data_IF_794534064997
#
_entry.id   IF_794534064997
#
_cell.length_a   1.000
_cell.length_b   1.000
_cell.length_c   1.000
_cell.angle_alpha   90.00
_cell.angle_beta   90.00
_cell.angle_gamma   90.00
#
_symmetry.space_group_name_H-M   'P 1'
#
loop_
_entity.id
_entity.type
_entity.pdbx_description
1 polymer ?
#
# COMPACT_ATOMS: atom_id res chain seq x y z
N UNK A 1 -26.29 1.52 5.62
CA UNK A 1 -24.98 2.63 4.93
C UNK A 1 -24.57 3.24 5.60
N UNK A 2 -22.93 3.26 6.43
CA UNK A 2 -22.41 4.68 7.21
C UNK A 2 -20.86 5.19 6.05
N UNK A 3 -21.28 5.87 6.10
CA UNK A 3 -20.02 6.77 5.30
C UNK A 3 -19.43 8.18 6.06
N UNK A 4 -17.78 8.12 6.21
CA UNK A 4 -16.78 8.43 6.77
C UNK A 4 -16.12 9.38 5.70
N UNK A 5 -15.93 10.77 5.08
CA UNK A 5 -14.94 11.10 4.56
C UNK A 5 -14.17 12.16 5.18
N UNK A 6 -12.95 11.53 5.75
CA UNK A 6 -12.15 12.68 6.05
C UNK A 6 -11.21 13.43 5.38
N UNK A 7 -10.84 14.40 5.25
CA UNK A 7 -9.79 15.51 5.02
C UNK A 7 -9.17 16.20 5.71
N UNK A 8 -7.60 15.63 5.60
CA UNK A 8 -6.33 16.60 6.04
C UNK A 8 -5.81 17.39 5.06
N UNK A 9 -6.32 18.43 6.15
CA UNK A 9 -5.50 19.52 5.30
C UNK A 9 -4.11 19.43 5.77
N UNK A 10 -3.51 20.03 4.01
CA UNK A 10 -1.59 20.01 3.86
C UNK A 10 -1.27 21.29 4.40
N UNK A 11 -1.93 22.60 4.35
CA UNK A 11 -1.61 24.02 4.73
C UNK A 11 -2.64 24.54 5.51
N UNK A 12 -3.03 24.54 6.92
CA UNK A 12 -3.70 25.38 7.41
C UNK A 12 -4.23 26.71 7.63
N UNK A 13 -3.18 27.47 6.95
CA UNK A 13 -3.24 28.69 6.72
C UNK A 13 -3.64 28.89 5.35
N UNK A 14 -4.04 27.95 4.51
CA UNK A 14 -4.46 27.68 3.31
C UNK A 14 -5.78 27.38 3.28
N UNK A 15 -6.64 27.16 4.25
CA UNK A 15 -8.06 26.86 4.38
C UNK A 15 -8.88 28.29 5.11
N UNK A 16 -10.22 27.91 4.87
CA UNK A 16 -11.05 28.98 5.33
C UNK A 16 -11.99 28.02 5.53
N UNK A 17 -13.19 28.51 6.04
CA UNK A 17 -14.30 27.56 6.61
C UNK A 17 -15.22 28.04 5.67
N UNK A 18 -15.09 28.78 4.77
CA UNK A 18 -16.00 29.34 3.53
C UNK A 18 -16.23 28.65 2.65
N UNK A 19 -15.02 27.86 2.41
CA UNK A 19 -14.74 26.44 1.60
C UNK A 19 -15.95 25.57 1.95
N UNK A 20 -16.37 25.41 2.55
CA UNK A 20 -17.51 24.40 3.44
C UNK A 20 -19.04 24.82 3.16
N UNK A 21 -19.67 24.51 2.40
CA UNK A 21 -21.07 25.16 2.15
C UNK A 21 -22.01 23.53 2.34
N UNK A 22 -23.35 24.05 3.15
CA UNK A 22 -24.10 23.16 3.82
C UNK A 22 -25.47 23.53 3.16
N UNK A 23 -25.89 22.68 2.34
CA UNK A 23 -27.36 23.48 1.35
C UNK A 23 -27.83 23.40 2.52
N UNK A 24 -28.98 23.88 2.24
CA UNK A 24 -30.73 24.49 3.28
C UNK A 24 -30.83 23.25 3.62
N UNK A 25 -31.01 22.40 3.36
CA UNK A 25 -31.84 20.99 3.37
C UNK A 25 -30.72 19.99 4.22
N UNK A 26 -29.76 20.20 4.45
CA UNK A 26 -28.74 19.55 5.01
C UNK A 26 -28.53 18.38 4.65
N UNK A 27 -28.55 18.55 2.85
CA UNK A 27 -28.81 16.83 2.57
C UNK A 27 -27.38 16.47 1.54
N UNK A 28 -26.63 17.84 1.42
CA UNK A 28 -25.64 17.26 0.64
C UNK A 28 -24.33 18.54 1.41
N UNK A 29 -23.17 18.85 1.26
CA UNK A 29 -22.22 19.35 1.12
C UNK A 29 -21.08 19.71 0.35
N UNK A 30 -20.81 21.02 -0.11
CA UNK A 30 -20.07 21.42 -1.06
C UNK A 30 -18.77 21.91 -0.77
N UNK A 31 -17.75 20.93 -1.12
CA UNK A 31 -16.42 21.53 -0.71
C UNK A 31 -15.67 22.34 -1.77
N UNK A 32 -15.13 23.55 -1.68
CA UNK A 32 -14.45 23.89 -3.15
C UNK A 32 -12.85 24.11 -2.71
N UNK A 33 -11.93 23.62 -3.39
CA UNK A 33 -10.57 24.14 -3.60
C UNK A 33 -9.75 23.89 -2.54
N UNK A 34 -9.95 22.37 -1.88
CA UNK A 34 -9.76 22.32 -0.39
C UNK A 34 -8.39 21.29 -0.51
N UNK A 35 -7.35 21.51 -0.19
CA UNK A 35 -5.86 21.10 -0.73
C UNK A 35 -5.86 20.15 0.75
N UNK A 36 -5.82 18.84 0.64
CA UNK A 36 -6.07 17.88 1.55
C UNK A 36 -5.64 16.33 1.07
N UNK A 37 -5.43 15.42 1.62
CA UNK A 37 -5.07 14.00 2.30
C UNK A 37 -6.70 13.70 2.04
N UNK A 38 -7.31 12.91 2.01
CA UNK A 38 -8.41 12.41 1.85
C UNK A 38 -8.39 10.34 2.17
N UNK A 39 -9.39 10.47 2.96
CA UNK A 39 -10.02 8.96 3.19
C UNK A 39 -11.28 9.14 3.38
N UNK A 40 -11.91 7.84 2.70
CA UNK A 40 -13.17 7.51 2.32
C UNK A 40 -13.47 6.24 2.93
N UNK A 41 -14.22 6.26 3.92
CA UNK A 41 -14.68 4.98 4.85
C UNK A 41 -15.98 4.66 4.31
N UNK A 42 -16.69 3.75 3.86
CA UNK A 42 -17.65 3.05 3.78
C UNK A 42 -18.25 1.83 4.77
N UNK A 43 -18.70 2.27 5.58
CA UNK A 43 -19.58 0.35 6.02
C UNK A 43 -20.70 -0.10 5.73
N UNK A 44 -20.94 -1.46 5.30
CA UNK A 44 -22.02 -2.04 4.92
C UNK A 44 -22.06 -3.00 5.88
N UNK A 45 -23.81 -3.36 6.02
CA UNK A 45 -23.88 -4.58 6.78
C UNK A 45 -24.30 -5.71 5.56
N UNK A 46 -23.83 -6.90 5.98
CA UNK A 46 -23.68 -8.17 5.28
C UNK A 46 -25.09 -8.32 3.98
N UNK A 47 -25.99 -7.77 5.17
CA UNK A 47 -27.75 -7.62 4.23
C UNK A 47 -27.63 -6.55 2.87
N UNK A 48 -26.55 -5.18 3.26
CA UNK A 48 -26.55 -4.59 2.25
C UNK A 48 -25.69 -4.62 1.33
N UNK A 49 -25.35 -5.93 1.03
CA UNK A 49 -24.06 -6.40 -0.33
C UNK A 49 -24.53 -7.48 -0.72
N UNK A 50 -24.59 -7.24 -2.31
CA UNK A 50 -25.48 -8.35 -2.64
C UNK A 50 -24.80 -9.64 -2.64
N UNK A 51 -26.19 -10.69 -2.97
CA UNK A 51 -25.95 -12.05 -2.16
C UNK A 51 -24.60 -12.82 -2.47
N UNK A 52 -23.99 -12.46 -3.44
CA UNK A 52 -22.80 -13.04 -3.60
C UNK A 52 -21.64 -12.44 -3.06
N UNK A 53 -21.51 -11.32 -2.70
CA UNK A 53 -20.33 -10.69 -2.05
C UNK A 53 -20.22 -10.88 -0.46
N UNK A 54 -22.02 -10.91 0.06
CA UNK A 54 -22.25 -11.61 1.32
C UNK A 54 -22.15 -12.88 1.28
N UNK A 55 -21.58 -13.72 0.90
CA UNK A 55 -21.78 -15.41 0.41
C UNK A 55 -20.39 -15.26 0.75
N UNK A 56 -19.19 -14.55 -0.03
CA UNK A 56 -17.66 -14.70 0.77
C UNK A 56 -17.61 -14.17 1.73
N UNK A 57 -18.01 -13.20 2.35
CA UNK A 57 -17.41 -12.61 3.52
C UNK A 57 -17.86 -13.75 4.45
N UNK A 58 -19.17 -14.52 4.40
CA UNK A 58 -19.61 -15.42 5.74
C UNK A 58 -18.73 -16.36 5.70
N UNK A 59 -17.69 -16.95 4.64
CA UNK A 59 -16.96 -17.91 4.76
C UNK A 59 -16.01 -18.20 6.43
N UNK A 60 -15.04 -16.79 6.18
CA UNK A 60 -14.29 -16.02 7.38
C UNK A 60 -14.78 -15.79 8.19
N UNK A 61 -13.72 -16.14 9.33
CA UNK A 61 -13.86 -15.55 10.66
C UNK A 61 -13.35 -14.40 10.50
N UNK A 62 -12.59 -13.84 9.75
CA UNK A 62 -12.30 -12.60 9.59
C UNK A 62 -11.22 -12.29 8.07
N UNK A 63 -11.82 -11.35 7.51
CA UNK A 63 -11.10 -11.18 6.02
C UNK A 63 -10.82 -9.92 5.65
N UNK A 64 -9.45 -9.50 5.74
CA UNK A 64 -8.63 -8.52 5.24
C UNK A 64 -7.53 -8.13 4.06
N UNK A 65 -8.29 -7.40 3.22
CA UNK A 65 -7.49 -7.36 1.86
C UNK A 65 -7.44 -6.02 2.28
N UNK A 66 -6.11 -5.85 1.64
CA UNK A 66 -5.13 -4.31 1.29
C UNK A 66 -4.47 -4.70 0.37
N UNK A 67 -4.72 -3.15 -0.61
CA UNK A 67 -3.94 -2.77 -1.91
C UNK A 67 -3.08 -1.37 -1.33
N UNK A 68 -1.87 -1.05 -1.78
CA UNK A 68 -1.01 -0.37 -2.35
C UNK A 68 -0.66 0.14 -3.30
N UNK A 69 -0.89 1.17 -4.11
CA UNK A 69 0.01 1.39 -5.22
C UNK A 69 1.49 1.45 -5.07
N UNK A 70 2.09 1.01 -6.34
CA UNK A 70 3.61 1.56 -6.49
C UNK A 70 4.24 2.69 -7.07
N UNK A 71 3.56 3.64 -6.38
CA UNK A 71 3.44 4.96 -6.89
C UNK A 71 3.68 5.13 -5.71
N UNK A 72 5.00 6.14 -5.37
CA UNK A 72 5.28 6.79 -3.97
C UNK A 72 4.58 7.69 -3.95
N UNK A 73 3.96 8.02 -2.49
CA UNK A 73 3.32 9.28 -1.70
C UNK A 73 4.07 9.63 -0.46
N UNK A 74 3.62 10.97 0.08
CA UNK A 74 3.72 11.51 1.19
C UNK A 74 2.27 10.95 1.92
N UNK A 75 2.73 10.09 2.77
CA UNK A 75 1.69 9.88 3.79
C UNK A 75 1.09 10.71 4.72
N UNK A 76 -0.39 11.34 4.81
CA UNK A 76 -0.55 12.23 5.99
C UNK A 76 -1.36 11.53 6.85
N UNK A 77 -0.61 11.63 8.23
CA UNK A 77 -1.13 11.06 9.35
C UNK A 77 -2.73 11.84 9.44
N UNK A 78 -3.87 10.83 10.13
CA UNK A 78 -3.49 9.84 10.86
C UNK A 78 -3.72 8.41 10.11
N UNK A 79 -3.62 8.57 8.43
CA UNK A 79 -3.98 7.81 7.46
C UNK A 79 -2.73 6.87 7.83
N UNK A 80 -2.57 5.59 8.16
CA UNK A 80 -1.96 4.56 8.39
C UNK A 80 -1.98 3.21 7.46
N UNK A 81 -2.70 2.86 6.90
CA UNK A 81 -3.06 1.89 5.99
C UNK A 81 -1.31 1.82 4.83
N UNK A 82 -0.41 1.18 5.20
CA UNK A 82 1.12 0.96 4.84
C UNK A 82 1.55 -0.66 4.74
N UNK A 83 1.17 -0.95 3.24
CA UNK A 83 1.59 -1.99 3.25
C UNK A 83 2.40 -1.95 2.09
N UNK A 84 3.61 -2.98 1.26
CA UNK A 84 4.20 -2.61 0.44
C UNK A 84 3.49 -3.13 -1.00
N UNK A 85 3.87 -2.02 -1.98
CA UNK A 85 2.98 -2.38 -3.38
C UNK A 85 2.27 -3.36 -3.73
N UNK A 86 1.23 -3.81 -3.85
CA UNK A 86 0.42 -5.01 -4.73
C UNK A 86 -0.95 -5.37 -3.04
N UNK A 87 -1.32 -6.39 -3.72
CA UNK A 87 -2.53 -7.04 -3.07
C UNK A 87 -2.16 -7.65 -1.91
N UNK A 88 -2.26 -7.43 -0.64
CA UNK A 88 -1.95 -8.50 0.50
C UNK A 88 -3.87 -8.60 1.15
N UNK A 89 -3.95 -10.24 1.45
CA UNK A 89 -4.96 -10.69 1.91
C UNK A 89 -4.51 -11.76 3.33
N UNK A 90 -4.61 -10.55 4.43
CA UNK A 90 -5.02 -11.61 5.91
C UNK A 90 -5.82 -12.02 6.03
N UNK A 91 -6.59 -13.53 6.42
CA UNK A 91 -7.71 -13.99 6.69
C UNK A 91 -7.79 -15.29 7.67
N UNK A 92 -8.76 -15.51 8.41
CA UNK A 92 -9.06 -16.50 9.03
C UNK A 92 -10.40 -17.55 8.54
N UNK A 93 -10.01 -18.97 7.90
CA UNK A 93 -11.16 -19.47 7.78
C UNK A 93 -12.12 -19.81 8.76
N UNK A 94 -13.50 -20.15 8.65
CA UNK A 94 -14.03 -20.70 9.34
C UNK A 94 -13.74 -22.38 9.54
N UNK A 95 -14.03 -23.47 10.38
CA UNK A 95 -14.10 -24.91 10.30
C UNK A 95 -15.03 -25.43 8.95
N UNK A 96 -16.11 -24.53 8.58
CA UNK A 96 -16.86 -24.91 7.40
C UNK A 96 -15.91 -24.46 6.07
N UNK A 97 -15.33 -24.17 6.17
CA UNK A 97 -14.41 -23.43 4.55
C UNK A 97 -13.80 -24.27 3.35
N UNK A 98 -14.54 -24.32 2.57
CA UNK A 98 -13.69 -25.54 1.93
C UNK A 98 -12.61 -25.11 1.67
N UNK A 99 -10.90 -25.53 1.37
CA UNK A 99 -10.22 -25.57 0.91
C UNK A 99 -9.99 -24.78 -0.45
N UNK A 100 -10.22 -24.95 -0.92
CA UNK A 100 -10.23 -24.23 -2.16
C UNK A 100 -10.86 -22.78 -2.63
N UNK A 101 -11.87 -22.43 -1.51
CA UNK A 101 -12.86 -20.79 -1.51
C UNK A 101 -11.73 -20.07 -1.75
N UNK A 102 -10.81 -19.98 -0.97
CA UNK A 102 -9.74 -18.75 -1.08
C UNK A 102 -9.48 -18.25 -2.70
N UNK A 103 -8.77 -19.31 -3.32
CA UNK A 103 -8.50 -19.43 -4.44
C UNK A 103 -9.42 -19.28 -5.60
N UNK A 104 -10.07 -19.70 -5.56
CA UNK A 104 -12.00 -19.54 -6.02
C UNK A 104 -12.10 -18.24 -6.14
N UNK A 105 -12.13 -17.55 -5.07
CA UNK A 105 -12.62 -16.33 -4.70
C UNK A 105 -11.59 -15.17 -5.29
N UNK A 106 -10.42 -15.58 -4.78
CA UNK A 106 -9.14 -14.20 -5.55
C UNK A 106 -9.39 -14.31 -7.62
N UNK A 107 -9.65 -15.45 -7.37
CA UNK A 107 -9.60 -15.87 -9.31
C UNK A 107 -10.53 -15.05 -9.64
N UNK A 108 -11.72 -15.30 -9.28
CA UNK A 108 -13.25 -14.69 -9.07
C UNK A 108 -12.83 -13.34 -9.77
N UNK A 109 -12.26 -13.18 -8.20
CA UNK A 109 -13.10 -11.38 -8.19
C UNK A 109 -11.82 -10.33 -8.44
N UNK A 110 -10.54 -11.21 -8.55
CA UNK A 110 -9.47 -10.48 -8.69
C UNK A 110 -8.78 -10.87 -10.06
N UNK A 111 -8.25 -11.89 -10.33
CA UNK A 111 -7.69 -12.50 -11.53
C UNK A 111 -7.10 -13.88 -11.68
N UNK A 112 -7.50 -14.78 -12.81
CA UNK A 112 -7.46 -15.52 -12.69
C UNK A 112 -5.69 -16.34 -13.04
N UNK A 113 -5.18 -15.09 -13.18
CA UNK A 113 -3.66 -15.49 -13.46
C UNK A 113 -2.82 -15.34 -12.20
N UNK A 114 -3.81 -15.28 -11.13
CA UNK A 114 -3.05 -15.02 -9.84
C UNK A 114 -2.32 -16.98 -9.27
N UNK A 115 -1.18 -16.88 -8.40
CA UNK A 115 -0.06 -18.34 -8.39
C UNK A 115 -1.09 -18.50 -7.21
N UNK A 116 -2.54 -19.39 -7.07
CA UNK A 116 -3.45 -19.87 -5.83
C UNK A 116 -3.43 -20.81 -6.38
N UNK A 117 -3.13 -22.05 -5.96
CA UNK A 117 -3.95 -23.20 -5.83
C UNK A 117 -4.59 -23.64 -5.04
N UNK A 118 -4.47 -23.66 -3.10
CA UNK A 118 -5.50 -23.92 -2.43
C UNK A 118 -5.09 -22.99 -1.28
N UNK A 119 -5.98 -22.88 -0.77
CA UNK A 119 -5.85 -21.90 0.97
C UNK A 119 -4.15 -22.63 1.26
N UNK A 120 -4.25 -23.61 1.56
CA UNK A 120 -3.00 -24.26 2.49
C UNK A 120 -2.12 -24.17 1.77
N UNK A 121 -1.92 -24.09 0.71
CA UNK A 121 -0.50 -24.33 -0.47
C UNK A 121 0.00 -22.99 -0.51
N UNK A 122 -0.68 -22.00 -0.85
CA UNK A 122 -0.18 -20.84 -1.33
C UNK A 122 -0.41 -19.88 -0.15
N UNK A 123 -0.93 -19.68 1.04
CA UNK A 123 -0.76 -18.77 1.97
C UNK A 123 0.20 -19.59 3.05
N UNK A 124 0.60 -18.23 3.58
CA UNK A 124 1.56 -18.56 4.64
C UNK A 124 1.12 -18.29 6.16
N UNK A 125 1.67 -18.95 7.14
CA UNK A 125 1.34 -18.62 8.70
C UNK A 125 2.41 -17.67 9.28
N UNK A 126 2.17 -16.41 9.48
CA UNK A 126 3.38 -15.95 10.30
C UNK A 126 3.21 -16.38 12.00
N UNK A 127 4.81 -16.66 12.16
CA UNK A 127 4.96 -17.35 13.37
C UNK A 127 4.29 -15.85 14.51
N UNK A 128 3.51 -16.50 15.37
CA UNK A 128 3.00 -15.72 16.56
C UNK A 128 4.42 -15.59 17.52
N UNK A 129 4.71 -14.29 17.81
CA UNK A 129 5.98 -14.07 18.57
C UNK A 129 5.48 -13.41 19.59
N UNK A 130 4.45 -13.30 20.17
CA UNK A 130 3.65 -12.76 21.24
C UNK A 130 2.09 -12.96 21.52
N UNK A 131 1.53 -13.97 22.10
CA UNK A 131 0.39 -14.43 22.63
C UNK A 131 -0.89 -13.19 22.72
N UNK A 132 -0.31 -12.38 23.74
CA UNK A 132 -1.13 -11.45 24.14
C UNK A 132 -1.29 -10.13 22.81
N UNK A 133 -1.08 -10.13 21.97
CA UNK A 133 -1.60 -9.86 21.06
C UNK A 133 -2.07 -9.83 19.40
N UNK A 134 -2.46 -11.16 19.80
CA UNK A 134 -2.62 -12.30 18.79
C UNK A 134 -4.54 -11.90 17.97
N UNK A 135 -4.65 -10.60 17.99
CA UNK A 135 -5.57 -10.62 16.83
C UNK A 135 -5.09 -10.44 15.29
N UNK A 136 -4.35 -11.19 15.10
CA UNK A 136 -3.59 -11.22 13.38
C UNK A 136 -4.27 -12.31 13.07
N UNK A 137 -4.62 -12.50 11.84
CA UNK A 137 -5.56 -13.09 11.17
C UNK A 137 -4.45 -14.30 10.98
N UNK A 138 -4.67 -15.82 10.76
CA UNK A 138 -3.94 -17.07 11.14
C UNK A 138 -3.29 -17.10 9.74
N UNK A 139 -3.56 -16.29 8.56
CA UNK A 139 -3.10 -16.76 7.18
C UNK A 139 -2.87 -15.75 6.18
N UNK A 140 -1.97 -15.58 5.83
CA UNK A 140 -1.52 -13.70 4.89
C UNK A 140 -1.19 -15.05 3.38
N UNK A 141 -1.87 -13.86 2.43
CA UNK A 141 -1.25 -14.20 1.24
C UNK A 141 -0.87 -12.70 0.35
N UNK A 142 0.04 -12.75 -0.82
CA UNK A 142 0.54 -11.95 -1.02
C UNK A 142 0.49 -11.76 -2.77
N UNK A 143 0.07 -11.11 -3.49
CA UNK A 143 0.27 -10.87 -4.92
C UNK A 143 0.38 -9.39 -5.46
N UNK A 144 1.74 -9.05 -6.22
CA UNK A 144 1.73 -7.85 -7.31
C UNK A 144 1.13 -7.95 -7.78
N UNK A 145 -0.03 -6.36 -7.76
CA UNK A 145 -0.54 -5.88 -8.38
C UNK A 145 -0.26 -4.46 -8.20
N UNK A 146 -0.10 -4.46 -9.67
CA UNK A 146 0.28 -2.80 -9.89
C UNK A 146 -0.80 -1.76 -10.38
N UNK A 147 -2.02 -2.42 -10.69
CA UNK A 147 -3.33 -1.47 -10.79
C UNK A 147 -4.43 -2.18 -10.64
N UNK A 148 -5.21 -1.51 -9.70
CA UNK A 148 -7.18 -2.09 -9.74
C UNK A 148 -7.62 -1.94 -10.74
N UNK A 149 -7.31 -1.36 -12.07
CA UNK A 149 -8.34 -0.73 -13.14
C UNK A 149 -9.19 -2.74 -13.75
N UNK A 150 -8.19 -3.10 -13.82
CA UNK A 150 -8.93 -4.47 -14.21
C UNK A 150 -10.39 -5.30 -12.82
N UNK A 151 -9.69 -4.98 -12.03
CA UNK A 151 -10.51 -4.90 -10.65
C UNK A 151 -12.15 -4.58 -10.49
N UNK A 152 -11.62 -3.43 -10.46
CA UNK A 152 -12.67 -2.24 -10.73
C UNK A 152 -13.44 -2.33 -11.68
N UNK A 153 -13.02 -2.80 -13.28
CA UNK A 153 -13.99 -2.87 -13.90
C UNK A 153 -14.77 -3.99 -14.15
N UNK A 154 -14.33 -5.08 -13.64
CA UNK A 154 -15.01 -6.54 -13.46
C UNK A 154 -16.22 -6.19 -12.24
N UNK A 155 -15.29 -5.58 -11.39
CA UNK A 155 -16.60 -5.22 -9.95
C UNK A 155 -18.30 -4.44 -10.14
N UNK A 156 -17.20 -3.07 -11.27
CA UNK A 156 -18.55 -2.70 -11.69
C UNK A 156 -19.65 -3.06 -12.77
N UNK A 157 -19.01 -3.79 -13.49
CA UNK A 157 -19.96 -4.64 -14.68
C UNK A 157 -20.65 -5.79 -14.09
N UNK A 158 -20.35 -6.14 -12.92
CA UNK A 158 -20.75 -6.95 -12.33
C UNK A 158 -21.91 -6.71 -11.09
N UNK A 159 -21.62 -6.02 -10.28
CA UNK A 159 -22.57 -5.41 -8.87
C UNK A 159 -23.05 -3.71 -9.24
N UNK A 160 -22.39 -2.85 -10.29
CA UNK A 160 -22.74 -1.82 -9.93
C UNK A 160 -24.10 -2.18 -11.38
N UNK A 161 -25.45 -0.79 -11.17
CA UNK A 161 -26.47 -0.78 -12.18
C UNK A 161 -25.93 0.34 -13.31
N UNK A 162 -25.15 1.45 -13.43
CA UNK A 162 -25.21 1.97 -14.15
C UNK A 162 -23.50 2.68 -13.63
N UNK A 163 -22.67 3.14 -14.67
CA UNK A 163 -21.34 3.48 -14.54
C UNK A 163 -21.73 5.05 -13.77
N UNK A 164 -22.93 5.71 -14.26
CA UNK A 164 -23.15 6.82 -13.34
C UNK A 164 -24.10 6.84 -12.03
N UNK A 165 -24.47 5.83 -11.77
CA UNK A 165 -25.00 5.80 -10.47
C UNK A 165 -23.77 6.02 -9.12
N UNK A 166 -24.26 5.62 -8.23
CA UNK A 166 -23.22 5.97 -6.53
C UNK A 166 -22.50 4.61 -6.61
N UNK A 167 -22.69 3.83 -6.94
CA UNK A 167 -21.59 2.65 -7.12
C UNK A 167 -20.84 2.85 -7.84
N UNK A 168 -20.95 3.08 -9.35
CA UNK A 168 -20.10 3.68 -10.32
C UNK A 168 -19.09 4.43 -10.56
N UNK A 169 -19.61 6.05 -9.68
CA UNK A 169 -18.78 7.00 -9.73
C UNK A 169 -17.62 6.80 -8.51
N UNK A 170 -18.12 5.76 -7.00
CA UNK A 170 -17.22 5.39 -6.09
C UNK A 170 -16.38 4.82 -6.60
N UNK A 171 -16.69 3.75 -7.50
CA UNK A 171 -15.65 2.53 -7.62
C UNK A 171 -14.63 2.98 -9.19
N UNK A 172 -15.56 4.22 -9.41
CA UNK A 172 -14.38 4.76 -10.49
C UNK A 172 -13.40 5.96 -9.66
N UNK A 173 -13.74 6.17 -8.67
CA UNK A 173 -12.53 6.78 -7.71
C UNK A 173 -11.44 6.38 -7.39
N UNK A 174 -11.95 4.95 -6.77
CA UNK A 174 -10.76 4.08 -6.56
C UNK A 174 -9.49 3.76 -7.28
N UNK A 175 -9.93 4.24 -8.64
CA UNK A 175 -9.07 3.69 -10.02
C UNK A 175 -7.34 4.81 -9.14
N UNK A 176 -7.82 5.75 -8.75
CA UNK A 176 -6.90 7.06 -8.24
C UNK A 176 -6.27 7.04 -7.28
N UNK A 177 -6.91 6.11 -6.06
CA UNK A 177 -6.66 5.46 -4.49
C UNK A 177 -5.14 5.37 -4.92
N UNK A 178 -4.56 5.60 -3.60
CA UNK A 178 -3.14 5.13 -3.34
C UNK A 178 -2.91 3.80 -2.38
N UNK A 179 -4.17 3.65 -1.40
CA UNK A 179 -4.44 2.47 -0.86
C UNK A 179 -5.92 2.12 -1.04
N UNK A 180 -6.32 0.62 -0.71
CA UNK A 180 -8.07 0.38 -0.55
C UNK A 180 -7.60 -0.78 0.50
N UNK A 181 -8.51 -0.64 1.09
CA UNK A 181 -8.85 -1.86 2.67
C UNK A 181 -9.99 -2.04 2.50
N UNK A 182 -10.20 -3.31 2.85
CA UNK A 182 -11.38 -4.32 2.77
C UNK A 182 -11.28 -4.97 4.28
N UNK A 183 -11.96 -4.12 5.24
CA UNK A 183 -12.04 -5.16 6.53
C UNK A 183 -13.14 -6.12 6.49
N UNK A 184 -13.32 -7.02 7.35
CA UNK A 184 -14.90 -8.24 8.02
C UNK A 184 -13.80 -8.90 9.11
N UNK A 185 -14.97 -8.93 9.67
CA UNK A 185 -14.91 -9.86 10.83
C UNK A 185 -16.40 -9.98 11.32
N UNK A 186 -16.59 -11.54 11.59
CA UNK A 186 -17.37 -12.24 12.08
C UNK A 186 -18.54 -11.60 13.37
N UNK A 187 -17.59 -10.93 14.43
CA UNK A 187 -18.11 -9.92 15.31
C UNK A 187 -19.09 -8.76 14.88
N UNK A 188 -18.32 -7.87 14.18
CA UNK A 188 -18.86 -6.96 13.45
C UNK A 188 -20.24 -7.24 12.62
N UNK A 189 -19.99 -8.40 12.10
CA UNK A 189 -21.00 -8.78 10.98
C UNK A 189 -20.91 -7.72 9.30
N UNK A 190 -19.96 -6.65 9.32
CA UNK A 190 -19.89 -5.67 8.46
C UNK A 190 -18.57 -5.65 7.26
N UNK A 191 -19.06 -5.64 6.50
CA UNK A 191 -17.35 -4.82 5.94
C UNK A 191 -17.23 -2.99 5.72
N UNK A 192 -16.45 -3.03 5.91
CA UNK A 192 -15.34 -1.58 6.05
C UNK A 192 -14.69 -1.39 4.79
N UNK A 193 -15.07 -0.67 3.80
CA UNK A 193 -14.26 -0.56 2.76
C UNK A 193 -13.27 0.70 2.98
N UNK A 194 -12.37 1.20 3.02
CA UNK A 194 -11.61 2.48 3.36
C UNK A 194 -10.28 2.33 1.70
N UNK A 195 -10.72 4.12 1.37
CA UNK A 195 -9.87 3.64 0.63
C UNK A 195 -8.89 5.61 0.64
N UNK A 196 -8.11 5.49 0.15
CA UNK A 196 -7.52 6.51 0.42
C UNK A 196 -6.50 7.59 -0.43
N UNK A 197 -6.36 9.10 -0.49
CA UNK A 197 -5.69 9.72 -1.73
C UNK A 197 -4.69 10.71 -0.78
N UNK A 198 -3.41 10.69 -1.31
CA UNK A 198 -2.70 11.53 -0.74
C UNK A 198 -3.25 13.37 -1.08
N UNK A 199 -3.83 13.56 -2.66
CA UNK A 199 -4.34 15.05 -2.95
C UNK A 199 -4.92 14.54 -4.26
N UNK A 200 -6.00 16.10 -4.13
CA UNK A 200 -6.75 15.72 -5.13
C UNK A 200 -6.15 15.01 -6.53
N UNK A 201 -7.02 14.90 -7.57
CA UNK A 201 -6.62 14.52 -8.82
C UNK A 201 -6.51 16.18 -9.72
N UNK A 202 -5.34 16.72 -10.24
CA UNK A 202 -4.85 17.98 -10.65
C UNK A 202 -4.18 18.74 -9.42
N UNK A 203 -3.85 19.93 -9.47
CA UNK A 203 -3.36 21.22 -9.03
C UNK A 203 -4.50 21.60 -7.83
N UNK A 204 -5.51 21.69 -7.96
CA UNK A 204 -6.88 22.94 -7.66
C UNK A 204 -7.59 22.30 -6.83
N UNK A 205 -7.04 21.61 -6.08
CA UNK A 205 -7.58 21.00 -4.79
C UNK A 205 -8.50 19.98 -4.87
N UNK A 206 -9.68 19.41 -3.75
CA UNK A 206 -10.92 18.64 -3.63
C UNK A 206 -11.69 19.94 -3.98
N UNK A 207 -12.83 19.92 -5.14
CA UNK A 207 -13.72 20.36 -5.66
C UNK A 207 -15.26 19.64 -5.72
N UNK A 208 -16.02 19.28 -4.58
CA UNK A 208 -16.69 17.95 -4.87
C UNK A 208 -18.21 18.44 -3.98
N UNK A 209 -19.17 17.93 -4.56
CA UNK A 209 -20.75 17.82 -4.05
C UNK A 209 -20.83 16.51 -3.48
N UNK A 210 -20.78 16.43 -2.07
CA UNK A 210 -21.15 15.08 -1.10
C UNK A 210 -22.80 15.02 -0.95
N UNK A 211 -23.38 14.11 -1.91
CA UNK A 211 -25.56 14.25 -1.51
C UNK A 211 -25.29 12.67 -0.42
N UNK A 212 -26.28 12.69 0.78
CA UNK A 212 -26.76 12.16 1.32
C UNK A 212 -27.57 10.69 0.27
N UNK A 213 -26.75 9.69 0.71
CA UNK A 213 -27.37 8.51 -1.05
C UNK A 213 -28.84 8.22 -0.30
N UNK A 214 -29.63 8.04 0.83
CA UNK A 214 -31.08 7.65 1.19
C UNK A 214 -31.16 8.40 2.57
N UNK A 215 -32.47 8.47 3.08
CA UNK A 215 -32.77 9.35 4.62
C UNK A 215 -32.25 8.39 5.68
N UNK A 216 -32.24 7.12 5.65
CA UNK A 216 -31.22 6.11 6.42
C UNK A 216 -29.98 5.85 6.31
N UNK A 217 -29.01 6.12 5.69
CA UNK A 217 -27.76 7.02 5.57
C UNK A 217 -27.67 7.41 6.19
N UNK A 218 -26.06 6.95 6.82
CA UNK A 218 -25.21 8.70 7.60
C UNK A 218 -23.82 8.29 6.61
N UNK A 219 -24.08 10.26 6.41
CA UNK A 219 -22.52 10.87 6.19
C UNK A 219 -22.10 11.47 6.55
N UNK A 220 -20.74 11.24 7.66
CA UNK A 220 -20.21 12.23 8.16
C UNK A 220 -19.01 12.63 7.30
N UNK A 221 -18.85 14.10 7.23
CA UNK A 221 -17.74 14.77 6.32
C UNK A 221 -16.91 15.50 7.42
N UNK A 222 -15.59 15.26 7.55
CA UNK A 222 -14.40 15.91 8.44
C UNK A 222 -13.48 16.86 7.86
N UNK A 223 -13.37 18.20 8.17
CA UNK A 223 -12.29 18.70 7.37
C UNK A 223 -11.46 19.18 8.92
N UNK A 224 -10.39 18.25 8.75
CA UNK A 224 -9.23 18.59 9.67
C UNK A 224 -8.00 19.22 9.61
N UNK A 225 -7.39 19.58 10.84
CA UNK A 225 -5.57 20.14 10.25
C UNK A 225 -5.14 20.08 11.58
N UNK A 226 -3.87 19.43 11.26
CA UNK A 226 -3.13 18.70 12.46
C UNK A 226 -2.88 20.26 13.61
N UNK A 227 -3.16 19.82 14.84
CA UNK A 227 -3.10 20.88 15.82
C UNK A 227 -1.39 20.08 16.60
N UNK A 228 -0.71 21.39 17.20
CA UNK A 228 0.45 20.96 18.50
C UNK A 228 -0.36 20.59 19.39
N UNK A 229 0.45 19.03 20.22
CA UNK A 229 0.34 18.44 21.17
C UNK A 229 1.25 18.34 22.35
N UNK A 230 1.17 18.44 23.14
CA UNK A 230 1.83 18.78 24.59
C UNK A 230 2.37 17.09 24.90
N UNK A 231 1.67 16.22 24.42
CA UNK A 231 1.91 14.55 24.75
C UNK A 231 2.37 14.01 23.07
N UNK A 232 3.35 14.18 23.07
CA UNK A 232 4.31 12.89 21.97
C UNK A 232 3.51 11.51 21.44
N UNK A 233 2.92 11.01 22.07
CA UNK A 233 2.18 10.17 22.42
C UNK A 233 0.70 10.45 21.90
N UNK A 234 -0.08 11.39 21.67
CA UNK A 234 -0.92 11.40 21.24
C UNK A 234 -0.73 12.29 19.58
N UNK A 235 -1.72 12.20 18.94
CA UNK A 235 -2.15 13.00 17.68
C UNK A 235 -3.57 13.74 18.36
N UNK A 236 -2.70 14.95 17.36
CA UNK A 236 -4.10 16.05 17.63
C UNK A 236 -4.79 17.02 16.66
N UNK A 237 -6.05 16.91 16.31
CA UNK A 237 -6.65 17.88 15.31
C UNK A 237 -7.62 18.53 15.36
N UNK A 238 -7.28 19.59 15.21
CA UNK A 238 -8.47 20.73 14.98
C UNK A 238 -9.60 20.42 13.69
N UNK A 239 -10.55 21.57 13.82
CA UNK A 239 -11.09 21.80 12.02
C UNK A 239 -12.90 21.36 12.29
N UNK A 240 -12.93 20.71 11.00
CA UNK A 240 -14.77 20.97 10.94
C UNK A 240 -15.29 19.70 10.93
N UNK A 241 -16.74 19.44 11.40
CA UNK A 241 -17.16 18.27 11.01
C UNK A 241 -19.06 18.73 10.77
N UNK A 242 -19.15 17.78 9.62
CA UNK A 242 -20.95 17.81 9.42
C UNK A 242 -21.06 17.13 8.98
N UNK A 243 -23.11 16.19 9.50
CA UNK A 243 -23.30 15.05 9.50
C UNK A 243 -24.64 15.48 8.45
N UNK A 244 -24.43 14.72 7.51
CA UNK A 244 -25.41 15.01 6.57
C UNK A 244 -26.86 14.15 6.93
N UNK A 245 -27.97 15.23 6.48
CA UNK A 245 -29.10 15.14 7.27
C UNK A 245 -29.83 15.46 8.58
N UNK A 246 -28.65 15.74 9.40
CA UNK A 246 -28.72 16.29 11.07
C UNK A 246 -28.39 17.75 10.94
N UNK A 247 -26.83 17.98 10.47
CA UNK A 247 -26.74 19.67 10.49
C UNK A 247 -26.51 20.66 9.42
N UNK A 248 -26.94 21.70 9.86
CA UNK A 248 -27.19 22.42 8.81
C UNK A 248 -25.60 23.78 8.23
N UNK A 249 -24.77 23.45 9.27
CA UNK A 249 -23.66 23.82 8.87
C UNK A 249 -22.36 23.51 10.22
N UNK A 250 -21.67 23.24 9.19
CA UNK A 250 -20.37 22.40 9.95
C UNK A 250 -19.82 23.21 11.01
N UNK A 251 -19.78 22.00 12.09
CA UNK A 251 -19.42 22.66 13.56
C UNK A 251 -18.04 21.95 13.87
N UNK A 252 -17.11 23.69 14.59
CA UNK A 252 -16.04 23.55 15.12
C UNK A 252 -15.55 21.94 16.14
N UNK A 253 -14.59 21.68 15.72
CA UNK A 253 -14.70 20.18 16.46
C UNK A 253 -12.87 20.28 16.93
N UNK A 254 -12.89 19.51 17.97
CA UNK A 254 -11.22 18.71 18.71
C UNK A 254 -10.77 17.74 18.86
N UNK A 255 -9.83 17.05 18.57
CA UNK A 255 -10.05 15.35 18.80
C UNK A 255 -8.31 15.45 19.11
N UNK A 256 -8.02 14.76 20.30
CA UNK A 256 -6.99 14.29 20.66
C UNK A 256 -7.23 12.58 21.01
N UNK A 257 -6.24 12.14 20.31
CA UNK A 257 -6.34 10.43 20.65
C UNK A 257 -4.83 9.49 20.54
N UNK A 258 -4.38 8.78 21.51
CA UNK A 258 -3.43 7.65 21.33
C UNK A 258 -3.71 7.39 19.64
N UNK A 259 -2.29 7.63 19.21
CA UNK A 259 -1.82 6.46 18.06
C UNK A 259 -1.12 5.19 18.05
N UNK A 260 -0.74 4.14 17.11
CA UNK A 260 0.16 3.52 17.38
C UNK A 260 0.85 3.84 16.63
N UNK A 261 0.64 4.90 15.38
CA UNK A 261 1.76 5.13 14.22
C UNK A 261 1.87 6.71 14.07
N UNK A 262 2.73 7.12 14.76
CA UNK A 262 3.47 8.78 14.66
C UNK A 262 4.10 8.90 13.77
N UNK A 263 3.54 10.09 13.45
CA UNK A 263 4.57 11.04 11.96
C UNK A 263 6.17 10.88 13.24
N UNK A 264 6.91 11.02 12.59
CA UNK A 264 8.19 11.32 13.27
C UNK A 264 8.34 12.77 13.29
N UNK A 265 8.38 13.06 14.46
CA UNK A 265 8.16 14.85 14.54
C UNK A 265 9.70 15.46 14.92
N UNK A 266 10.06 16.67 14.82
CA UNK A 266 11.43 16.94 15.42
C UNK A 266 10.93 17.44 16.58
N UNK A 267 11.70 17.44 17.77
CA UNK A 267 11.46 17.84 18.99
C UNK A 267 11.33 19.52 19.21
N UNK A 268 10.18 19.69 19.34
CA UNK A 268 9.97 20.95 19.51
C UNK A 268 10.96 21.91 20.62
N UNK A 269 11.90 22.80 20.42
CA UNK A 269 12.22 23.34 21.27
C UNK A 269 11.77 24.85 21.63
N UNK A 270 10.62 24.65 22.50
CA UNK A 270 9.78 25.73 22.75
C UNK A 270 8.81 26.54 21.80
N UNK A 271 7.89 26.93 21.66
CA UNK A 271 6.88 27.67 22.42
C UNK A 271 5.32 27.32 21.30
N UNK A 272 4.50 27.32 22.13
CA UNK A 272 3.22 27.29 21.98
C UNK A 272 2.48 27.09 20.53
N UNK A 273 2.85 28.07 20.01
CA UNK A 273 2.52 28.59 18.32
C UNK A 273 2.94 28.23 17.22
N UNK A 274 4.20 27.41 17.21
CA UNK A 274 4.50 26.59 16.04
C UNK A 274 4.07 25.40 15.62
N UNK A 275 3.52 25.37 14.32
CA UNK A 275 3.45 24.36 13.71
C UNK A 275 4.28 22.69 13.91
N UNK A 276 3.94 21.56 14.03
CA UNK A 276 4.74 20.69 14.47
C UNK A 276 5.15 19.91 13.15
N UNK A 277 6.57 20.35 12.79
CA UNK A 277 7.70 20.06 11.88
C UNK A 277 7.93 18.57 11.85
N UNK A 278 8.13 18.09 10.45
CA UNK A 278 8.38 16.68 10.46
C UNK A 278 9.39 16.54 10.55
N UNK A 279 10.49 15.54 11.15
CA UNK A 279 11.55 14.98 11.36
C UNK A 279 12.18 14.98 9.78
N UNK A 280 13.54 15.33 9.91
CA UNK A 280 14.24 15.10 8.29
C UNK A 280 15.04 13.82 8.34
N UNK A 281 14.68 13.07 8.39
CA UNK A 281 15.00 11.37 8.27
C UNK A 281 14.16 11.04 7.29
N UNK A 282 14.97 10.42 5.99
CA UNK A 282 14.51 9.74 5.02
C UNK A 282 14.94 8.70 4.53
N UNK A 283 14.81 7.64 4.14
CA UNK A 283 15.38 6.93 3.74
C UNK A 283 14.71 6.25 2.44
N UNK A 284 15.71 5.57 1.64
CA UNK A 284 15.70 5.08 0.19
C UNK A 284 16.19 3.41 0.15
N UNK A 285 15.50 2.37 -0.78
CA UNK A 285 15.37 1.40 -1.00
C UNK A 285 15.97 1.13 -2.39
N UNK A 286 16.95 -0.01 -2.46
CA UNK A 286 17.19 0.06 -4.31
C UNK A 286 18.34 -1.42 -3.94
N UNK A 287 18.26 -2.34 -5.03
CA UNK A 287 19.38 -3.48 -5.36
C UNK A 287 20.76 -3.07 -6.14
N UNK A 288 21.71 -3.76 -5.52
CA UNK A 288 23.08 -3.34 -5.90
C UNK A 288 23.40 -3.64 -7.41
N UNK A 289 23.78 -2.80 -8.21
CA UNK A 289 23.95 -2.91 -9.42
C UNK A 289 25.57 -4.03 -9.66
N UNK A 290 25.50 -4.73 -10.66
CA UNK A 290 24.70 -5.52 -10.93
C UNK A 290 23.70 -6.66 -10.24
N UNK A 291 22.16 -6.57 -10.93
CA UNK A 291 21.89 -7.91 -9.90
C UNK A 291 22.07 -8.75 -10.84
N UNK A 292 22.71 -10.14 -10.33
CA UNK A 292 22.91 -11.52 -10.19
C UNK A 292 21.83 -12.87 -9.45
N UNK A 293 22.25 -13.40 -9.39
CA UNK A 293 21.68 -15.13 -8.87
C UNK A 293 21.53 -14.36 -7.28
N UNK A 294 22.12 -13.53 -6.43
CA UNK A 294 21.85 -13.14 -5.71
C UNK A 294 22.01 -11.04 -5.32
N UNK A 295 20.98 -10.91 -5.37
CA UNK A 295 20.56 -9.58 -5.61
C UNK A 295 21.04 -9.36 -4.01
N UNK A 296 21.34 -7.76 -3.83
CA UNK A 296 21.48 -7.32 -2.23
C UNK A 296 20.37 -6.01 -2.56
N UNK A 297 19.83 -6.02 -1.14
CA UNK A 297 18.93 -5.16 -0.96
C UNK A 297 19.37 -3.92 0.18
N UNK A 298 19.97 -2.64 -0.43
CA UNK A 298 20.83 -1.88 0.16
C UNK A 298 19.02 -0.75 0.77
N UNK A 299 19.33 -0.24 1.60
CA UNK A 299 18.53 0.77 2.40
C UNK A 299 19.49 1.67 3.07
N UNK A 300 18.84 3.03 2.33
CA UNK A 300 19.98 4.08 2.43
C UNK A 300 19.58 4.95 3.41
N UNK A 301 20.11 5.61 4.17
CA UNK A 301 19.34 6.51 5.24
C UNK A 301 20.91 7.55 5.09
N UNK A 302 20.48 8.92 4.25
CA UNK A 302 21.31 10.03 3.97
C UNK A 302 21.38 10.79 5.13
N UNK A 303 20.20 11.08 6.08
CA UNK A 303 20.65 11.94 7.00
C UNK A 303 20.71 11.35 8.49
N UNK A 304 21.38 10.29 8.48
CA UNK A 304 22.03 9.07 9.40
C UNK A 304 22.07 9.56 10.96
N UNK A 305 22.73 11.01 11.33
CA UNK A 305 22.87 11.63 12.01
C UNK A 305 21.69 11.94 12.98
N UNK A 306 20.75 11.46 12.36
CA UNK A 306 19.38 12.02 12.74
C UNK A 306 18.89 10.40 13.30
N UNK A 307 19.20 9.30 12.83
CA UNK A 307 18.61 8.05 13.15
C UNK A 307 18.84 7.55 14.85
N UNK A 308 18.17 8.05 15.43
CA UNK A 308 18.79 7.70 17.02
C UNK A 308 16.86 7.38 17.57
N UNK A 309 16.96 6.16 18.23
CA UNK A 309 15.93 5.38 18.95
C UNK A 309 15.22 6.20 19.58
N UNK A 310 14.10 6.45 19.91
CA UNK A 310 13.35 7.86 20.46
C UNK A 310 13.35 7.21 21.64
N UNK A 311 13.65 6.30 22.19
CA UNK A 311 13.55 5.53 23.63
C UNK A 311 15.05 4.22 23.74
N UNK A 312 15.32 4.34 24.63
CA UNK A 312 16.04 2.73 24.50
C UNK A 312 15.73 1.42 24.44
N UNK A 313 14.88 1.88 24.67
CA UNK A 313 14.04 0.62 24.45
C UNK A 313 12.93 -0.23 22.97
N UNK A 314 13.15 1.15 22.65
CA UNK A 314 12.69 1.02 20.46
C UNK A 314 14.11 0.42 20.02
N UNK A 315 13.26 -0.55 19.50
CA UNK A 315 14.51 -0.86 17.94
C UNK A 315 13.66 -0.56 16.46
N UNK A 316 14.78 -0.31 15.41
CA UNK A 316 14.96 -0.09 14.32
C UNK A 316 14.31 -1.61 13.88
N UNK A 317 13.40 -1.79 12.98
CA UNK A 317 12.91 -2.80 12.40
C UNK A 317 12.30 -2.88 10.61
N UNK A 318 13.42 -3.73 9.75
CA UNK A 318 13.00 -3.63 8.07
C UNK A 318 11.51 -5.18 8.52
N UNK A 319 10.11 -5.04 7.38
CA UNK A 319 9.58 -6.09 7.02
C UNK A 319 9.70 -6.21 5.73
N UNK A 320 10.25 -7.50 5.57
CA UNK A 320 10.09 -7.33 3.91
C UNK A 320 9.11 -8.04 3.28
N UNK A 321 8.27 -7.91 2.43
CA UNK A 321 7.40 -9.16 1.74
C UNK A 321 8.04 -9.33 0.40
N UNK A 322 8.50 -10.75 0.40
CA UNK A 322 9.64 -11.14 -0.44
C UNK A 322 8.40 -12.11 -1.84
N UNK A 323 8.77 -11.91 -2.80
CA UNK A 323 7.86 -13.40 -4.12
C UNK A 323 8.73 -14.10 -4.01
N UNK A 324 7.95 -15.62 -4.15
CA UNK A 324 8.52 -16.43 -4.27
C UNK A 324 9.89 -16.53 -5.03
N UNK A 325 10.17 -15.89 -6.35
CA UNK A 325 11.39 -15.50 -6.63
C UNK A 325 12.32 -15.34 -6.16
N UNK A 326 12.20 -14.58 -4.91
CA UNK A 326 13.32 -13.94 -4.30
C UNK A 326 12.74 -14.17 -2.81
N UNK A 327 14.13 -15.39 -2.37
CA UNK A 327 13.94 -15.61 -0.74
C UNK A 327 15.05 -15.13 -0.09
N UNK A 328 15.35 -15.66 1.07
CA UNK A 328 16.41 -15.71 1.92
C UNK A 328 16.96 -16.80 2.55
N UNK A 329 18.23 -16.70 2.58
CA UNK A 329 18.86 -18.06 3.24
C UNK A 329 18.72 -17.92 4.46
N UNK A 330 18.07 -18.05 5.36
CA UNK A 330 18.03 -18.24 6.63
C UNK A 330 19.71 -18.63 7.56
N UNK A 331 20.43 -19.33 6.69
CA UNK A 331 21.38 -19.69 7.80
C UNK A 331 22.35 -18.80 7.29
N UNK A 332 22.66 -18.15 6.63
CA UNK A 332 23.42 -16.86 6.37
C UNK A 332 23.37 -16.10 7.26
N UNK A 333 22.21 -15.52 8.12
CA UNK A 333 21.54 -14.70 8.94
C UNK A 333 21.97 -15.26 10.57
N UNK A 334 22.59 -16.43 10.42
CA UNK A 334 22.71 -17.19 12.13
C UNK A 334 24.04 -16.52 12.54
N UNK A 335 25.33 -15.84 11.49
CA UNK A 335 26.32 -15.53 12.46
C UNK A 335 26.39 -13.87 12.39
N UNK A 336 26.32 -13.51 13.70
CA UNK A 336 26.42 -12.22 14.24
C UNK A 336 27.55 -11.18 13.52
N UNK A 337 28.60 -11.90 13.65
CA UNK A 337 29.73 -11.30 12.35
C UNK A 337 29.44 -11.01 11.31
N UNK A 338 28.63 -11.63 10.26
CA UNK A 338 27.95 -11.61 9.34
C UNK A 338 26.94 -10.64 9.20
N UNK A 339 26.06 -10.84 10.13
CA UNK A 339 25.29 -9.49 10.69
C UNK A 339 25.44 -7.89 11.17
N UNK A 340 26.17 -8.40 12.07
CA UNK A 340 26.88 -6.64 11.39
C UNK A 340 28.13 -6.18 10.54
N UNK A 341 28.62 -6.98 9.89
CA UNK A 341 29.36 -6.39 8.66
C UNK A 341 28.18 -5.82 8.00
N UNK A 342 26.93 -6.04 7.67
CA UNK A 342 25.64 -5.91 7.08
C UNK A 342 24.55 -4.19 7.49
N UNK A 343 24.90 -4.17 8.88
CA UNK A 343 24.25 -3.85 9.62
C UNK A 343 22.84 -4.03 10.02
N UNK A 344 23.00 -5.76 10.77
CA UNK A 344 21.90 -6.31 10.76
C UNK A 344 22.11 -6.88 12.26
N UNK A 345 21.50 -6.71 12.94
CA UNK A 345 21.21 -7.16 14.14
C UNK A 345 20.74 -8.62 14.87
N UNK A 346 19.62 -8.90 13.94
CA UNK A 346 18.96 -10.21 14.36
C UNK A 346 17.67 -10.00 12.78
N UNK A 347 17.94 -11.82 12.07
CA UNK A 347 16.35 -11.62 11.65
C UNK A 347 15.42 -12.58 12.54
N UNK A 348 14.37 -11.33 12.92
CA UNK A 348 13.52 -11.54 13.78
C UNK A 348 12.56 -12.56 13.74
N UNK A 349 11.87 -13.15 12.66
CA UNK A 349 11.23 -13.71 12.21
C UNK A 349 10.77 -14.00 10.53
N UNK A 350 10.83 -15.13 10.23
CA UNK A 350 10.74 -15.38 8.75
C UNK A 350 9.72 -16.74 8.46
N UNK A 351 9.09 -16.52 7.47
CA UNK A 351 7.68 -16.96 6.92
C UNK A 351 7.53 -17.65 5.96
N UNK A 352 6.81 -18.72 5.18
CA UNK A 352 6.74 -19.02 3.51
C UNK A 352 7.95 -19.78 3.17
N UNK A 353 8.40 -19.20 1.85
CA UNK A 353 8.85 -20.41 0.89
C UNK A 353 10.36 -19.74 0.99
N UNK A 354 11.16 -20.66 1.84
CA UNK A 354 12.62 -20.57 2.18
C UNK A 354 13.47 -21.50 1.94
N UNK A 355 13.03 -22.71 0.51
CA UNK A 355 13.63 -23.66 0.12
C UNK A 355 14.64 -23.16 -0.75
N UNK A 356 15.99 -23.63 -1.00
CA UNK A 356 17.01 -22.74 -1.68
C UNK A 356 17.40 -23.25 -2.88
N UNK A 357 16.89 -24.80 -3.10
CA UNK A 357 17.37 -25.52 -4.43
C UNK A 357 15.81 -25.31 -5.36
N UNK A 358 14.66 -25.57 -4.52
CA UNK A 358 13.61 -25.44 -5.59
C UNK A 358 12.97 -24.30 -6.41
N UNK A 359 12.91 -24.35 -7.72
CA UNK A 359 12.85 -23.74 -9.01
C UNK A 359 11.32 -22.65 -8.54
N UNK A 360 10.82 -21.66 -8.67
CA UNK A 360 10.19 -20.78 -8.49
C UNK A 360 8.91 -21.49 -8.93
N UNK A 361 8.36 -22.00 -10.31
CA UNK A 361 7.16 -22.46 -10.82
C UNK A 361 6.83 -23.89 -9.87
N UNK A 362 7.79 -24.55 -8.85
CA UNK A 362 7.48 -25.39 -8.10
C UNK A 362 7.15 -25.21 -7.08
N UNK A 363 7.13 -23.82 -6.41
CA UNK A 363 7.02 -23.43 -5.33
C UNK A 363 5.39 -23.03 -5.25
N UNK A 364 4.72 -23.42 -4.33
CA UNK A 364 3.08 -22.94 -4.87
C UNK A 364 2.70 -21.67 -3.28
N UNK A 365 3.51 -21.52 -2.49
CA UNK A 365 3.41 -20.40 -1.79
C UNK A 365 3.79 -19.45 -2.57
N UNK A 366 3.05 -18.30 -1.98
CA UNK A 366 2.92 -17.06 -2.85
C UNK A 366 4.82 -16.44 -2.66
N UNK A 367 5.76 -16.69 -1.58
CA UNK A 367 6.52 -16.59 -1.11
C UNK A 367 7.00 -16.31 0.36
N UNK A 368 7.35 -15.16 0.50
CA UNK A 368 7.79 -15.10 1.94
C UNK A 368 8.26 -13.75 2.53
N UNK A 369 8.06 -13.66 4.05
CA UNK A 369 7.61 -12.78 5.07
C UNK A 369 8.52 -12.40 5.74
N UNK A 370 9.59 -11.54 6.05
CA UNK A 370 10.82 -11.46 6.99
C UNK A 370 10.48 -10.17 7.71
N UNK A 371 11.17 -10.49 8.95
CA UNK A 371 11.55 -9.43 9.57
C UNK A 371 12.42 -9.15 10.70
N UNK A 372 13.43 -8.14 10.05
CA UNK A 372 14.74 -7.73 10.62
C UNK A 372 14.69 -6.62 11.52
N UNK A 373 15.46 -6.93 12.94
CA UNK A 373 16.18 -5.85 13.38
C UNK A 373 16.94 -5.13 12.55
N UNK A 374 17.51 -3.78 12.62
CA UNK A 374 18.59 -3.14 11.90
C UNK A 374 18.90 -2.83 13.12
N UNK A 375 20.61 -2.78 13.22
CA UNK A 375 21.20 -1.07 13.56
C UNK A 375 21.16 0.06 13.52
N UNK A 376 21.81 0.98 14.01
CA UNK A 376 21.56 1.96 13.99
C UNK A 376 23.04 2.80 14.35
N UNK A 377 23.48 4.08 13.99
CA UNK A 377 24.89 4.29 13.77
C UNK A 377 24.79 4.91 15.82
N UNK A 378 26.02 4.67 16.31
CA UNK A 378 26.02 4.85 17.54
C UNK A 378 26.20 6.27 18.04
N UNK A 379 25.43 7.38 18.50
CA UNK A 379 25.28 8.71 19.09
C UNK A 379 26.48 9.43 19.06
N UNK A 380 27.70 10.29 18.47
CA UNK A 380 28.66 10.77 18.20
C UNK A 380 29.02 10.93 19.99
N UNK A 381 29.82 10.31 20.31
CA UNK A 381 30.50 10.51 21.57
C UNK A 381 31.29 11.74 21.97
N UNK A 382 30.57 12.43 23.33
CA UNK A 382 31.42 13.91 23.62
C UNK A 382 32.57 13.79 24.04
N UNK A 383 33.41 12.68 23.95
CA UNK A 383 34.68 12.82 24.56
C UNK A 383 35.74 12.49 23.09
N UNK A 384 36.32 13.33 22.59
CA UNK A 384 37.70 13.52 21.84
C UNK A 384 38.19 15.00 21.36
N UNK A 385 38.66 15.71 22.20
CA UNK A 385 39.53 16.94 22.05
C UNK A 385 40.54 16.12 21.55
N UNK A 386 40.54 16.28 20.26
CA UNK A 386 41.55 15.99 19.22
C UNK A 386 41.66 15.49 17.72
N UNK A 387 41.65 16.39 16.88
CA UNK A 387 41.95 16.25 15.81
C UNK A 387 41.56 15.49 14.86
N UNK A 388 41.32 15.63 13.28
CA UNK A 388 40.35 15.58 12.15
C UNK A 388 39.12 15.54 11.84
N UNK A 389 38.09 16.54 11.61
CA UNK A 389 37.08 16.94 10.78
C UNK A 389 37.44 16.22 9.47
N UNK A 390 37.07 14.80 9.45
CA UNK A 390 36.27 15.05 8.42
C UNK A 390 34.93 13.89 8.38
N UNK A 391 34.06 15.41 8.09
CA UNK A 391 32.76 15.12 7.85
C UNK A 391 32.66 14.09 7.24
N UNK A 392 31.95 12.55 7.43
CA UNK A 392 31.92 11.26 6.26
C UNK A 392 30.74 11.63 5.91
N UNK A 393 30.91 12.52 4.78
CA UNK A 393 29.42 12.78 3.39
C UNK A 393 29.37 11.68 3.20
N UNK A 394 28.87 10.72 4.20
CA UNK A 394 28.63 9.21 3.82
C UNK A 394 26.68 8.89 4.05
N UNK A 395 25.72 8.05 3.42
CA UNK A 395 25.02 7.46 3.87
C UNK A 395 25.47 6.80 4.33
N UNK A 396 24.20 6.33 5.55
CA UNK A 396 24.79 4.85 6.23
C UNK A 396 23.53 3.82 5.39
N UNK A 397 24.27 2.92 5.21
CA UNK A 397 23.35 1.45 4.69
C UNK A 397 22.95 0.40 5.47
N UNK A 398 22.70 -0.48 4.90
CA UNK A 398 22.07 -1.53 4.93
C UNK A 398 21.52 -2.47 4.12
N UNK A 399 22.57 -3.87 4.43
CA UNK A 399 22.50 -4.25 3.25
C UNK A 399 22.33 -6.08 3.78
N UNK A 400 20.88 -6.41 2.98
CA UNK A 400 20.11 -7.80 2.90
C UNK A 400 20.20 -8.37 2.01
N UNK A 401 21.19 -9.21 1.69
CA UNK A 401 21.45 -10.42 0.68
C UNK A 401 20.39 -11.17 0.13
N UNK A 402 19.92 -11.55 -0.81
CA UNK A 402 18.98 -12.63 -1.21
C UNK A 402 19.31 -13.39 -1.71
N UNK A 403 18.29 -14.61 -2.35
CA UNK A 403 18.68 -15.45 -3.52
C UNK A 403 17.77 -15.34 -4.74
N UNK A 404 17.93 -15.37 -5.72
CA UNK A 404 16.73 -15.26 -6.70
C UNK A 404 16.94 -16.62 -7.05
N UNK A 405 15.87 -17.42 -7.27
CA UNK A 405 15.14 -18.62 -8.31
C UNK A 405 15.45 -18.82 -9.12
N UNK A 406 15.73 -19.63 -10.28
CA UNK A 406 15.37 -20.07 -11.47
C UNK A 406 13.69 -19.88 -11.75
N UNK A 407 13.73 -18.57 -12.36
CA UNK A 407 12.22 -18.48 -13.44
C UNK A 407 12.39 -19.49 -14.44
N UNK A 408 11.39 -19.40 -14.83
CA UNK A 408 11.09 -20.57 -16.44
C UNK A 408 11.37 -20.18 -17.65
N UNK A 409 12.07 -20.33 -18.49
CA UNK A 409 12.72 -19.61 -19.62
C UNK A 409 11.36 -19.84 -20.23
N UNK A 410 11.72 -18.08 -20.54
CA UNK A 410 10.33 -17.74 -21.75
C UNK A 410 10.15 -18.54 -22.46
N UNK A 411 8.68 -18.88 -22.90
CA UNK A 411 8.02 -19.91 -23.13
C UNK A 411 8.58 -18.82 -24.71
N UNK A 412 8.96 -19.74 -25.52
CA UNK A 412 9.17 -19.51 -27.40
C UNK A 412 7.85 -19.98 -27.47
N UNK A 413 6.76 -18.85 -27.92
CA UNK A 413 5.78 -19.45 -28.66
C UNK A 413 6.59 -19.73 -29.70
N UNK A 414 5.95 -21.02 -30.22
CA UNK A 414 6.44 -21.11 -31.92
C UNK A 414 5.77 -20.29 -33.02
N UNK A 415 6.94 -18.93 -33.43
CA UNK A 415 6.52 -18.67 -34.43
C UNK A 415 7.87 -19.47 -35.50
N UNK A 416 7.86 -20.60 -35.62
CA UNK A 416 8.08 -21.61 -37.08
C UNK A 416 7.87 -20.97 -37.94
N UNK A 417 9.03 -20.20 -38.80
CA UNK A 417 8.78 -19.74 -40.04
C UNK A 417 8.23 -20.41 -41.08
N UNK A 418 6.61 -20.20 -41.24
CA UNK A 418 6.09 -20.45 -42.70
C UNK A 418 6.01 -18.62 -43.01
N UNK A 419 7.00 -18.29 -43.50
CA UNK A 419 6.59 -17.32 -44.81
C UNK A 419 6.56 -18.20 -45.59
N UNK A 420 5.37 -18.51 -46.31
CA UNK A 420 4.20 -18.63 -47.79
C UNK A 420 4.41 -17.67 -48.39
N UNK A 421 6.05 -17.63 -49.16
CA UNK A 421 5.49 -16.35 -50.18
C UNK A 421 5.15 -16.41 -51.66
N UNK A 422 3.94 -16.73 -52.09
CA UNK A 422 3.34 -16.88 -53.09
C UNK A 422 2.39 -15.59 -53.55
N UNK A 423 3.03 -14.88 -54.52
CA UNK A 423 1.77 -13.88 -55.05
C UNK A 423 0.81 -13.14 -54.82
N UNK A 424 0.77 -11.79 -54.60
CA UNK A 424 -0.36 -10.93 -55.71
C UNK A 424 0.64 -9.88 -56.32
N UNK A 425 0.35 -9.91 -57.41
CA UNK A 425 -0.11 -9.11 -58.57
C UNK A 425 -0.68 -7.33 -57.86
N UNK A 426 0.28 -6.26 -58.28
CA UNK A 426 0.62 -5.54 -59.61
C UNK A 426 0.26 -4.66 -59.81
N UNK A 427 0.96 -3.24 -59.94
CA UNK A 427 0.63 -2.30 -60.48
C UNK A 427 2.34 -1.78 -61.17
N UNK A 428 2.09 -1.25 -62.59
CA UNK A 428 2.73 -0.83 -63.69
C UNK A 428 3.24 0.81 -63.74
N UNK A 429 4.06 1.00 -65.01
CA UNK A 429 5.27 1.91 -65.24
C UNK A 429 6.30 2.33 -64.40
N UNK A 430 7.63 2.59 -65.39
CA UNK A 430 7.02 3.43 -66.86
C UNK A 430 9.26 2.98 -67.61
N UNK A 431 9.32 2.98 -69.08
CA UNK A 431 9.62 2.58 -69.79
C UNK A 431 11.30 3.41 -69.41
N UNK A 432 12.69 3.30 -69.76
CA UNK A 432 13.35 4.03 -70.80
C UNK A 432 14.80 3.27 -70.69
N UNK A 433 15.33 2.39 -71.39
CA UNK A 433 16.00 2.16 -72.95
C UNK A 433 17.41 2.80 -72.80
N UNK A 434 18.41 2.35 -73.00
CA UNK A 434 19.72 2.50 -73.48
C UNK A 434 20.30 1.25 -73.81
N UNK A 435 20.83 0.59 -74.37
CA UNK A 435 21.48 -0.07 -75.69
C UNK A 435 23.18 -0.02 -75.30
N UNK A 436 23.60 -0.76 -75.95
CA UNK A 436 25.26 -0.83 -76.14
C UNK A 436 25.82 -3.05 -75.19
N UNK A 437 25.96 -3.41 -76.19
CA UNK A 437 26.98 -4.03 -77.53
C UNK A 437 28.03 -4.92 -77.07
N UNK A 438 27.70 -6.14 -76.95
CA UNK A 438 28.25 -6.93 -78.28
C UNK A 438 29.73 -7.40 -78.05
N UNK A 439 30.30 -9.02 -77.88
CA UNK A 439 31.26 -9.74 -78.17
C UNK A 439 32.69 -9.57 -77.87
N UNK A 440 33.14 -10.58 -77.23
CA UNK A 440 34.13 -11.60 -77.12
C UNK A 440 33.90 -12.39 -76.64
#
# INVERSE_FOLDING_TARGET
MKQRITYVVKNPEAFTPEQLVVKEDGTSLTLENVHAAKEHRITLGLDELPRELSSVFQQWHEFHIRWASSTSYIATPPFTSRVSPGLHVLFTPLKSTPEDAFCTQLHELISPTLKCSSTNASAIKLPILSERFSQSASSQYFAYLDSLEKVITNFQEKFCKTKDDICGKLATQLLSAKYVDVDYDTISRAVVLTAGWNDAEGREGWSEEIQLPSKDSTVEIGVLMHEPNSDPEDIQFGGFLAVLGQDLSPKATRFQTPTRHYPLLEPSSSTTDETPKLHPLTYTTSFSHPTGLHPTLTISFPNHHHLTPPNPSCKLHTHLTLPSYLFIDKYQFSDPLFLASKNLRSLRSLAGATDLEAPDWVVEQWGSAALFEIAHPAPPSTTASGSESGSVEGSWTVSIPSTSATSPPPQLTHLCRRTLAHRLLGVSRRRRRQDGGESV
#
